data_IF_062695823502
#
_entry.id   IF_062695823502
#
_cell.length_a   1.000
_cell.length_b   1.000
_cell.length_c   1.000
_cell.angle_alpha   90.00
_cell.angle_beta   90.00
_cell.angle_gamma   90.00
#
_symmetry.space_group_name_H-M   'P 1'
#
loop_
_entity.id
_entity.type
_entity.pdbx_description
1 polymer ?
#
# COMPACT_ATOMS: atom_id res chain seq x y z
N UNK A 1 0.07 -3.76 26.96
CA UNK A 1 0.49 -2.51 26.56
C UNK A 1 2.05 -2.37 26.33
N UNK A 2 2.51 -1.77 25.31
CA UNK A 2 3.82 -1.62 24.82
C UNK A 2 4.61 -0.22 25.73
N UNK A 3 5.78 -0.61 25.98
CA UNK A 3 6.61 0.90 26.68
C UNK A 3 6.69 1.96 25.45
N UNK A 4 6.29 3.35 26.11
CA UNK A 4 6.09 4.22 25.46
C UNK A 4 7.50 4.60 24.84
N UNK A 5 8.76 4.25 25.01
CA UNK A 5 9.78 4.72 24.26
C UNK A 5 10.06 3.48 22.83
N UNK A 6 9.14 2.35 22.94
CA UNK A 6 9.35 1.97 22.12
C UNK A 6 8.52 2.59 20.84
N UNK A 7 6.97 3.22 20.82
CA UNK A 7 6.32 3.95 20.68
C UNK A 7 6.89 4.95 19.81
N UNK A 8 7.58 5.85 20.48
CA UNK A 8 8.40 6.67 20.38
C UNK A 8 9.58 6.74 19.33
N UNK A 9 9.98 5.32 19.16
CA UNK A 9 11.10 4.72 17.99
C UNK A 9 10.53 4.45 16.82
N UNK A 10 8.98 4.26 16.95
CA UNK A 10 8.26 3.81 15.65
C UNK A 10 7.94 4.70 15.22
N UNK A 11 7.19 5.91 15.88
CA UNK A 11 7.05 6.95 14.95
C UNK A 11 8.01 8.07 14.36
N UNK A 12 9.63 7.92 15.27
CA UNK A 12 10.79 8.14 14.53
C UNK A 12 11.13 7.56 13.43
N UNK A 13 10.44 6.43 13.41
CA UNK A 13 11.11 5.70 12.02
C UNK A 13 10.07 5.52 11.06
N UNK A 14 8.57 5.84 11.27
CA UNK A 14 7.61 6.27 10.27
C UNK A 14 7.84 7.55 9.65
N UNK A 15 8.22 8.48 10.06
CA UNK A 15 8.22 10.11 10.02
C UNK A 15 9.73 9.79 9.03
N UNK A 16 10.89 9.21 9.67
CA UNK A 16 12.30 9.37 8.79
C UNK A 16 12.43 8.50 7.63
N UNK A 17 11.65 7.91 7.58
CA UNK A 17 11.12 6.69 6.36
C UNK A 17 10.54 7.21 5.18
N UNK A 18 9.29 8.09 5.69
CA UNK A 18 8.11 8.44 4.99
C UNK A 18 9.29 9.48 4.09
N UNK A 19 9.88 10.66 4.72
CA UNK A 19 11.26 11.75 4.09
C UNK A 19 11.93 11.25 3.27
N UNK A 20 12.72 9.91 3.51
CA UNK A 20 13.51 9.39 2.83
C UNK A 20 12.93 8.85 1.32
N UNK A 21 11.95 8.48 1.73
CA UNK A 21 10.89 7.39 0.48
C UNK A 21 10.54 8.60 -0.18
N UNK A 22 10.29 9.92 -0.11
CA UNK A 22 10.58 11.05 -0.68
C UNK A 22 11.50 11.50 -1.48
N UNK A 23 12.78 11.26 -1.11
CA UNK A 23 13.48 12.17 -1.52
C UNK A 23 13.99 10.70 -2.63
N UNK A 24 13.62 9.51 -2.27
CA UNK A 24 14.45 8.28 -3.05
C UNK A 24 13.41 8.58 -4.35
N UNK A 25 11.88 8.79 -3.97
CA UNK A 25 10.85 8.44 -5.50
C UNK A 25 11.13 10.02 -6.28
N UNK A 26 11.45 11.23 -5.62
CA UNK A 26 11.61 12.24 -6.45
C UNK A 26 13.29 11.72 -7.42
N UNK A 27 13.98 11.78 -6.61
CA UNK A 27 14.98 10.96 -7.66
C UNK A 27 15.23 10.38 -8.60
N UNK A 28 14.21 8.90 -8.26
CA UNK A 28 13.77 7.73 -9.25
C UNK A 28 12.59 8.86 -10.26
N UNK A 29 11.86 9.65 -10.16
CA UNK A 29 11.11 10.34 -10.85
C UNK A 29 11.78 10.87 -12.14
N UNK A 30 12.77 11.89 -11.01
CA UNK A 30 14.00 12.75 -12.44
C UNK A 30 14.74 11.63 -13.33
N UNK A 31 14.68 10.90 -13.05
CA UNK A 31 15.89 10.03 -13.79
C UNK A 31 15.17 8.79 -14.77
N UNK A 32 13.99 8.72 -14.53
CA UNK A 32 13.11 8.20 -15.16
C UNK A 32 12.13 8.83 -16.32
N UNK A 33 11.97 10.21 -15.64
CA UNK A 33 11.42 10.92 -16.47
C UNK A 33 9.67 10.48 -16.30
N UNK A 34 9.35 10.24 -15.10
CA UNK A 34 8.25 9.87 -15.14
C UNK A 34 7.63 10.18 -13.44
N UNK A 35 6.74 11.12 -13.32
CA UNK A 35 6.31 11.86 -12.16
C UNK A 35 4.79 11.44 -11.41
N UNK A 36 3.72 10.73 -12.15
CA UNK A 36 2.70 10.22 -11.69
C UNK A 36 3.05 9.29 -10.49
N UNK A 37 3.81 8.08 -10.82
CA UNK A 37 3.93 6.59 -9.89
C UNK A 37 4.50 7.14 -8.72
N UNK A 38 5.47 7.78 -8.94
CA UNK A 38 6.71 8.27 -7.86
C UNK A 38 5.78 9.06 -6.43
N UNK A 39 5.04 10.11 -7.29
CA UNK A 39 4.47 10.90 -6.91
C UNK A 39 3.01 10.16 -6.12
N UNK A 40 2.23 9.41 -6.50
CA UNK A 40 1.09 8.76 -6.16
C UNK A 40 1.60 7.53 -4.90
N UNK A 41 2.88 7.03 -5.14
CA UNK A 41 3.38 5.95 -4.09
C UNK A 41 3.73 6.81 -2.69
N UNK A 42 4.14 8.04 -2.97
CA UNK A 42 4.80 8.79 -1.78
C UNK A 42 3.05 9.31 -1.26
N UNK A 43 2.33 9.88 -2.01
CA UNK A 43 1.55 10.76 -1.50
C UNK A 43 0.99 9.47 -0.47
N UNK A 44 0.50 7.77 -1.01
CA UNK A 44 -0.52 7.29 -0.01
C UNK A 44 0.39 7.08 0.70
N UNK A 45 1.84 6.63 0.75
CA UNK A 45 3.12 6.43 2.03
C UNK A 45 2.84 7.48 3.31
N UNK A 46 2.55 8.68 2.56
CA UNK A 46 2.41 10.18 3.39
C UNK A 46 0.93 9.77 4.26
N UNK A 47 -0.23 9.15 3.80
CA UNK A 47 -1.49 8.57 4.12
C UNK A 47 -1.08 7.50 5.15
N UNK A 48 -0.92 6.61 4.66
CA UNK A 48 -0.79 5.80 5.70
C UNK A 48 -0.06 6.23 7.18
N UNK A 49 1.29 6.53 6.67
CA UNK A 49 2.51 6.96 8.12
C UNK A 49 1.56 7.91 8.72
N UNK A 50 0.89 9.07 7.99
CA UNK A 50 0.04 10.13 8.53
C UNK A 50 -0.44 9.73 9.55
N UNK A 51 -1.63 8.49 9.22
CA UNK A 51 -2.43 8.26 10.39
C UNK A 51 -2.20 7.53 11.47
N UNK A 52 -0.88 6.84 10.80
CA UNK A 52 -0.34 5.88 12.20
C UNK A 52 0.35 6.87 13.09
N UNK A 53 0.76 7.70 12.69
CA UNK A 53 1.93 8.97 13.56
C UNK A 53 0.56 9.80 13.96
N UNK A 54 -0.33 10.24 13.65
CA UNK A 54 -1.47 11.15 14.13
C UNK A 54 -2.11 10.06 15.26
N UNK A 55 -1.52 8.72 15.37
CA UNK A 55 -1.90 7.99 16.75
C UNK A 55 -1.60 8.46 18.21
N UNK A 56 0.01 9.22 17.78
CA UNK A 56 0.78 10.09 18.93
C UNK A 56 0.22 10.71 19.74
N UNK A 57 -1.33 11.52 19.33
CA UNK A 57 -2.16 12.04 20.20
C UNK A 57 -2.68 11.11 21.12
N UNK A 58 -3.24 10.45 20.62
CA UNK A 58 -3.88 9.11 22.43
C UNK A 58 -2.59 8.52 22.34
N UNK A 59 -1.51 8.83 22.41
CA UNK A 59 0.05 7.91 23.26
C UNK A 59 0.20 6.67 22.61
N UNK A 60 0.04 6.50 20.96
CA UNK A 60 -0.55 5.01 20.53
C UNK A 60 -1.11 4.36 21.43
N UNK A 61 -2.57 4.40 22.29
CA UNK A 61 -2.99 3.41 23.15
C UNK A 61 -4.43 3.44 21.96
N UNK A 62 -4.79 2.20 21.91
CA UNK A 62 -6.34 2.07 21.40
C UNK A 62 -7.51 2.37 21.69
N UNK A 63 -7.13 1.97 23.47
CA UNK A 63 -7.93 2.20 24.61
C UNK A 63 -8.69 3.64 24.51
N UNK A 64 -7.63 4.70 23.95
CA UNK A 64 -7.64 6.07 24.55
C UNK A 64 -8.25 6.81 23.38
N UNK A 65 -8.51 6.08 22.21
CA UNK A 65 -9.10 6.68 20.90
C UNK A 65 -10.29 6.56 20.83
N UNK A 66 -11.45 7.55 20.22
CA UNK A 66 -12.27 7.39 19.97
C UNK A 66 -13.02 6.50 18.94
N UNK A 67 -13.96 5.96 18.73
CA UNK A 67 -14.24 4.85 17.54
C UNK A 67 -14.04 5.49 16.55
N UNK A 68 -14.34 6.77 15.91
CA UNK A 68 -14.20 7.40 14.41
C UNK A 68 -13.05 7.56 14.06
N UNK A 69 -11.99 7.61 15.23
CA UNK A 69 -10.88 7.50 15.06
C UNK A 69 -10.43 6.19 14.40
N UNK A 70 -10.51 5.26 15.40
CA UNK A 70 -9.91 3.99 14.96
C UNK A 70 -10.37 3.16 14.06
N UNK A 71 -11.67 3.85 13.68
CA UNK A 71 -12.53 3.11 12.34
C UNK A 71 -11.43 3.91 11.20
N UNK A 72 -11.60 5.06 11.47
CA UNK A 72 -10.82 6.00 10.51
C UNK A 72 -9.09 5.33 10.06
N UNK A 73 -8.62 4.70 11.21
CA UNK A 73 -7.10 4.60 11.38
C UNK A 73 -6.81 2.93 10.21
N UNK A 74 -7.83 2.31 10.79
CA UNK A 74 -8.23 0.56 10.14
C UNK A 74 -8.01 0.90 8.66
N UNK A 75 -9.87 1.53 8.09
CA UNK A 75 -9.67 1.99 6.88
C UNK A 75 -8.35 2.82 5.99
N UNK A 76 -8.13 3.75 6.19
CA UNK A 76 -6.83 4.14 6.03
C UNK A 76 -5.66 3.75 5.80
N UNK A 77 -5.19 3.30 6.90
CA UNK A 77 -4.00 1.73 6.38
C UNK A 77 -4.58 0.58 5.66
N UNK A 78 -5.82 0.01 5.71
CA UNK A 78 -6.00 -1.20 4.82
C UNK A 78 -5.93 -0.31 3.24
N UNK A 79 -6.61 0.91 2.88
CA UNK A 79 -7.17 1.27 1.50
C UNK A 79 -5.72 1.52 1.12
N UNK A 80 -4.22 2.22 2.43
CA UNK A 80 -3.48 2.76 1.62
C UNK A 80 -2.46 2.04 1.71
N UNK A 81 -2.64 0.10 1.63
CA UNK A 81 -1.58 -0.42 1.80
C UNK A 81 -1.62 -1.13 0.60
N UNK A 82 -3.57 -1.44 0.13
CA UNK A 82 -4.00 -1.57 -1.00
C UNK A 82 -3.59 -0.71 -2.03
N UNK A 83 -3.84 0.25 -2.04
CA UNK A 83 -3.26 1.17 -2.94
C UNK A 83 -1.59 0.91 -3.18
N UNK A 84 -0.70 1.28 -1.98
CA UNK A 84 0.99 0.64 -2.70
C UNK A 84 1.05 -0.17 -3.67
N UNK A 85 -0.36 -1.74 -3.16
CA UNK A 85 0.21 -3.11 -3.54
C UNK A 85 -0.44 -2.77 -5.08
N UNK A 86 -1.44 -2.15 -4.87
CA UNK A 86 -1.63 -1.73 -6.62
C UNK A 86 -0.56 -1.17 -7.77
N UNK A 87 -0.38 -0.13 -7.22
CA UNK A 87 1.26 0.33 -7.92
C UNK A 87 2.13 -0.89 -8.12
N UNK A 88 2.47 -1.32 -6.81
CA UNK A 88 3.83 -2.19 -6.73
C UNK A 88 3.21 -2.98 -8.59
N UNK A 89 2.31 -3.92 -8.21
CA UNK A 89 1.63 -4.42 -9.02
C UNK A 89 2.06 -3.88 -10.19
N UNK A 90 1.21 -2.81 -10.64
CA UNK A 90 1.08 -1.99 -11.96
C UNK A 90 3.65 -1.91 -12.35
N UNK A 91 3.79 -1.55 -11.63
CA UNK A 91 4.87 -1.20 -11.79
C UNK A 91 5.78 -2.44 -12.42
N UNK A 92 5.47 -4.02 -11.39
CA UNK A 92 5.84 -5.10 -11.93
C UNK A 92 5.55 -5.40 -13.29
N UNK A 93 4.68 -5.19 -13.57
CA UNK A 93 3.40 -5.74 -14.64
C UNK A 93 4.09 -4.59 -15.90
N UNK A 94 4.41 -2.98 -15.50
CA UNK A 94 4.53 -2.71 -16.97
C UNK A 94 6.03 -3.16 -17.15
N UNK A 95 7.07 -2.99 -16.31
CA UNK A 95 8.65 -3.81 -16.80
C UNK A 95 8.51 -4.89 -17.23
N UNK A 96 8.05 -5.82 -16.62
CA UNK A 96 7.82 -7.55 -17.34
C UNK A 96 7.39 -7.38 -18.73
N UNK A 97 6.10 -6.59 -18.80
CA UNK A 97 5.54 -6.83 -19.90
C UNK A 97 6.29 -6.23 -20.82
N UNK A 98 7.07 -4.92 -20.76
CA UNK A 98 8.12 -4.30 -21.70
C UNK A 98 9.63 -5.65 -22.37
N UNK A 99 9.49 -6.16 -21.24
CA UNK A 99 10.70 -7.44 -21.31
C UNK A 99 9.75 -8.54 -22.28
N UNK A 100 9.08 -9.35 -21.97
CA UNK A 100 8.25 -10.16 -22.54
C UNK A 100 7.57 -9.88 -24.12
N UNK A 101 6.53 -8.72 -24.12
CA UNK A 101 5.93 -8.68 -25.27
C UNK A 101 6.92 -7.11 -25.69
N UNK A 102 7.95 -6.77 -26.09
CA UNK A 102 8.62 -4.98 -26.46
C UNK A 102 7.43 -4.62 -27.27
N UNK A 103 6.71 -5.81 -28.77
CA UNK A 103 6.09 -4.65 -29.97
C UNK A 103 4.65 -4.55 -29.20
N UNK A 104 4.31 -5.16 -28.62
CA UNK A 104 2.64 -4.64 -27.80
C UNK A 104 2.87 -3.79 -27.09
N UNK A 105 3.18 -4.04 -26.05
CA UNK A 105 3.80 -2.61 -25.08
C UNK A 105 4.84 -1.01 -25.75
N UNK A 106 5.63 -1.54 -26.69
CA UNK A 106 6.43 -0.06 -27.50
C UNK A 106 5.71 0.29 -28.70
N UNK A 107 4.75 0.10 -28.81
CA UNK A 107 4.13 0.65 -30.29
C UNK A 107 4.45 2.42 -30.51
N UNK A 108 5.74 1.85 -31.75
CA UNK A 108 6.22 3.21 -32.15
C UNK A 108 7.11 4.22 -31.05
N UNK A 109 6.15 4.55 -29.84
CA UNK A 109 6.42 5.61 -29.26
C UNK A 109 5.97 5.93 -27.72
N UNK A 110 5.80 4.96 -27.43
CA UNK A 110 4.70 4.99 -26.17
C UNK A 110 5.86 4.25 -24.81
N UNK A 111 6.75 5.23 -23.81
CA UNK A 111 7.66 4.71 -22.73
C UNK A 111 6.71 3.69 -22.17
N UNK A 112 8.01 2.26 -21.68
CA UNK A 112 7.42 1.49 -20.82
C UNK A 112 5.90 1.87 -19.74
N UNK A 113 6.60 2.86 -18.96
CA UNK A 113 6.01 3.29 -17.78
C UNK A 113 5.19 4.34 -17.55
N UNK A 114 4.44 4.72 -19.30
CA UNK A 114 3.59 6.25 -19.67
C UNK A 114 2.52 5.38 -18.31
N UNK A 115 1.36 6.76 -18.34
CA UNK A 115 -0.24 6.22 -18.02
C UNK A 115 -0.55 5.41 -18.76
N UNK A 116 -1.56 4.46 -18.53
CA UNK A 116 -2.67 3.54 -19.26
C UNK A 116 -3.91 3.58 -18.19
N UNK A 117 -4.77 3.91 -18.79
CA UNK A 117 -6.05 3.75 -18.29
C UNK A 117 -6.32 2.19 -17.48
N UNK A 118 -5.99 1.31 -18.38
CA UNK A 118 -5.89 -0.30 -17.43
C UNK A 118 -5.53 -0.12 -16.23
N UNK A 119 -4.23 0.68 -15.71
CA UNK A 119 -3.54 0.75 -14.50
C UNK A 119 -4.95 1.49 -13.62
N UNK A 120 -5.88 2.36 -13.31
CA UNK A 120 -6.95 2.32 -12.85
C UNK A 120 -7.61 1.11 -12.03
N UNK A 121 -7.42 0.14 -12.49
CA UNK A 121 -8.12 -1.37 -12.16
C UNK A 121 -6.91 -1.68 -10.66
N UNK A 122 -6.18 -1.82 -10.76
CA UNK A 122 -5.24 -1.89 -9.79
C UNK A 122 -5.55 -1.20 -8.97
N UNK A 123 -4.98 0.33 -9.19
CA UNK A 123 -4.68 1.21 -8.07
C UNK A 123 -5.70 1.91 -7.75
N UNK A 124 -7.39 1.82 -8.29
CA UNK A 124 -8.22 2.24 -7.80
C UNK A 124 -9.15 1.21 -7.60
N UNK A 125 -9.64 0.76 -8.30
CA UNK A 125 -11.08 0.04 -8.77
C UNK A 125 -10.71 -1.13 -7.46
N UNK A 126 -9.87 -2.08 -7.69
CA UNK A 126 -9.43 -2.93 -6.49
C UNK A 126 -9.45 -2.44 -5.19
N UNK A 127 -8.38 -1.57 -5.02
CA UNK A 127 -8.34 -1.17 -3.29
C UNK A 127 -9.91 -0.27 -2.73
N UNK A 128 -10.70 -0.31 -4.13
CA UNK A 128 -11.78 0.45 -3.30
C UNK A 128 -12.86 -0.57 -2.90
N UNK A 129 -12.72 -1.21 -3.84
CA UNK A 129 -14.01 -2.40 -3.59
C UNK A 129 -13.45 -3.31 -2.69
N UNK A 130 -11.91 -3.90 -2.08
CA UNK A 130 -12.00 -4.40 -0.87
C UNK A 130 -11.76 -3.29 0.32
N UNK A 131 -11.48 -2.11 0.35
CA UNK A 131 -11.43 -1.55 1.13
C UNK A 131 -13.17 -0.71 1.37
N UNK A 132 -13.51 -1.43 0.79
CA UNK A 132 -15.39 -0.76 1.36
C UNK A 132 -15.97 -1.64 1.52
N UNK A 133 -15.48 -3.64 1.16
CA UNK A 133 -15.88 -4.30 2.02
C UNK A 133 -15.65 -4.80 3.29
N UNK A 134 -14.39 -4.61 3.38
CA UNK A 134 -13.68 -4.74 4.74
C UNK A 134 -14.14 -3.87 5.73
N UNK A 135 -14.72 -2.37 5.36
CA UNK A 135 -14.80 -1.46 6.82
C UNK A 135 -16.49 -2.19 6.71
N UNK A 136 -17.57 -2.25 5.80
CA UNK A 136 -18.52 -2.93 6.47
C UNK A 136 -18.50 -3.98 6.83
N UNK A 137 -17.42 -5.31 6.77
CA UNK A 137 -17.65 -5.53 7.57
C UNK A 137 -16.90 -6.18 9.13
N UNK A 138 -16.15 -5.00 8.63
CA UNK A 138 -15.79 -4.44 10.40
C UNK A 138 -16.96 -3.68 11.16
N UNK A 139 -17.70 -2.85 10.31
CA UNK A 139 -18.74 -1.81 11.16
C UNK A 139 -20.25 -3.42 11.65
N UNK A 140 -20.08 -3.82 10.99
CA UNK A 140 -21.01 -5.03 11.11
C UNK A 140 -21.03 -5.98 12.22
N UNK A 141 -19.90 -6.66 12.01
CA UNK A 141 -19.54 -7.22 13.16
C UNK A 141 -18.77 -6.98 14.27
N UNK A 142 -18.62 -5.53 14.37
CA UNK A 142 -18.18 -5.07 15.68
C UNK A 142 -16.80 -4.69 15.63
N UNK A 143 -16.10 -5.16 14.69
CA UNK A 143 -14.14 -5.71 14.89
C UNK A 143 -13.33 -4.82 14.88
N UNK A 144 -13.43 -3.74 15.71
CA UNK A 144 -13.13 -2.43 15.58
C UNK A 144 -12.75 -2.22 17.23
N UNK A 145 -12.82 -3.08 18.03
CA UNK A 145 -12.92 -2.95 19.54
C UNK A 145 -11.05 -2.97 19.98
N UNK A 146 -10.72 -2.06 21.37
CA UNK A 146 -9.49 -1.89 21.20
C UNK A 146 -8.53 -3.26 21.62
N UNK A 147 -7.25 -2.69 20.72
CA UNK A 147 -6.48 -3.47 21.30
C UNK A 147 -5.08 -3.45 21.70
N UNK A 148 -4.03 -4.39 22.28
CA UNK A 148 -2.94 -3.87 22.99
C UNK A 148 -2.18 -3.60 21.75
N UNK A 149 -2.27 -3.67 20.56
CA UNK A 149 -1.32 -2.89 19.31
C UNK A 149 -0.58 -0.82 19.16
N UNK A 150 0.04 -1.08 19.20
CA UNK A 150 0.55 0.51 18.55
C UNK A 150 -1.03 1.21 17.67
N UNK A 151 -2.02 0.78 17.10
CA UNK A 151 -2.54 1.13 16.30
C UNK A 151 -4.10 0.68 16.34
N UNK A 152 -5.34 0.92 16.02
CA UNK A 152 -6.74 0.31 16.15
C UNK A 152 -6.02 -0.61 14.63
N UNK A 153 -6.85 -1.69 14.95
CA UNK A 153 -6.53 -2.79 13.92
C UNK A 153 -7.75 -3.98 14.44
N UNK A 154 -8.33 -4.62 13.08
CA UNK A 154 -9.38 -5.49 13.02
C UNK A 154 -9.36 -6.59 14.61
N UNK A 155 -10.24 -6.39 15.31
CA UNK A 155 -9.90 -7.77 16.31
C UNK A 155 -11.14 -8.66 16.29
N UNK A 156 -11.05 -9.93 16.60
CA UNK A 156 -12.26 -11.01 16.80
C UNK A 156 -12.18 -11.83 15.39
N UNK A 157 -12.04 -10.85 14.34
CA UNK A 157 -12.06 -11.66 13.03
C UNK A 157 -11.00 -11.63 12.13
N UNK A 158 -9.67 -12.13 12.43
CA UNK A 158 -8.86 -11.97 11.44
C UNK A 158 -8.91 -12.06 10.28
N UNK A 159 -10.08 -13.21 9.69
CA UNK A 159 -10.47 -13.17 8.04
C UNK A 159 -10.50 -12.14 7.54
N UNK A 160 -11.26 -10.84 8.32
CA UNK A 160 -11.34 -9.74 8.03
C UNK A 160 -9.93 -8.75 7.40
N UNK A 161 -9.07 -8.94 8.00
CA UNK A 161 -7.79 -8.65 7.58
C UNK A 161 -7.18 -9.38 6.38
N UNK A 162 -7.93 -10.39 6.06
CA UNK A 162 -7.42 -10.63 4.58
C UNK A 162 -8.41 -9.57 3.60
N UNK A 163 -9.15 -9.17 3.81
CA UNK A 163 -9.52 -8.50 2.72
C UNK A 163 -8.76 -6.97 2.89
N UNK A 164 -8.03 -6.65 3.83
CA UNK A 164 -7.29 -5.19 3.76
C UNK A 164 -5.82 -5.60 3.24
N UNK A 165 -5.30 -5.20 4.08
CA UNK A 165 -2.93 -5.37 3.98
C UNK A 165 -2.69 -6.82 3.78
N UNK A 166 -3.52 -7.14 4.57
CA UNK A 166 -2.88 -9.18 4.47
C UNK A 166 -3.24 -10.41 3.49
N UNK A 167 -4.50 -9.97 2.62
CA UNK A 167 -4.42 -11.24 1.82
C UNK A 167 -4.47 -11.06 0.33
N UNK A 168 -4.52 -9.43 0.20
CA UNK A 168 -4.73 -9.10 -1.58
C UNK A 168 -3.02 -9.16 -1.89
N UNK A 169 -2.11 -8.62 -1.14
CA UNK A 169 -0.72 -8.55 -1.38
C UNK A 169 0.10 -10.01 -1.49
N UNK A 170 -0.80 -11.15 -0.99
CA UNK A 170 -0.06 -13.21 -0.78
C UNK A 170 -0.83 -13.39 -2.23
N UNK A 171 -2.17 -13.41 -2.51
CA UNK A 171 -2.21 -13.58 -3.84
C UNK A 171 -1.59 -12.74 -4.87
N UNK A 172 -1.67 -11.79 -5.03
CA UNK A 172 -0.98 -10.58 -6.18
C UNK A 172 0.83 -11.22 -6.15
N UNK A 173 1.53 -11.91 -5.01
CA UNK A 173 2.53 -11.97 -4.89
C UNK A 173 3.08 -13.19 -5.74
N UNK A 174 1.74 -14.47 -5.91
CA UNK A 174 2.02 -15.25 -6.55
C UNK A 174 2.62 -14.94 -8.26
N UNK A 175 1.29 -14.12 -9.35
CA UNK A 175 1.73 -14.39 -10.05
C UNK A 175 2.57 -13.15 -10.56
N UNK A 176 3.26 -12.04 -9.87
CA UNK A 176 4.17 -11.33 -9.83
C UNK A 176 5.58 -12.05 -9.89
N UNK A 177 5.42 -13.40 -8.74
CA UNK A 177 6.77 -13.80 -8.76
C UNK A 177 7.25 -14.78 -10.28
N UNK A 178 6.05 -15.40 -10.44
CA UNK A 178 6.29 -16.24 -11.74
C UNK A 178 6.68 -15.39 -13.46
N UNK A 179 6.01 -14.16 -13.48
CA UNK A 179 6.41 -13.40 -14.75
C UNK A 179 7.67 -12.67 -14.25
N UNK A 180 7.97 -12.02 -13.01
CA UNK A 180 9.43 -11.78 -12.54
C UNK A 180 10.90 -12.69 -13.08
N UNK A 181 10.41 -14.48 -12.23
CA UNK A 181 11.37 -15.00 -12.89
C UNK A 181 11.36 -15.34 -14.36
N UNK A 182 10.07 -15.66 -15.54
CA UNK A 182 10.43 -15.87 -16.67
C UNK A 182 11.08 -14.72 -17.41
N UNK A 183 10.53 -13.51 -17.00
CA UNK A 183 11.45 -12.63 -17.85
C UNK A 183 12.50 -12.36 -17.41
N UNK A 184 13.20 -12.79 -16.17
CA UNK A 184 14.75 -12.83 -15.62
C UNK A 184 15.47 -13.89 -16.68
N UNK A 185 14.79 -15.22 -17.02
CA UNK A 185 15.13 -15.84 -17.56
C UNK A 185 15.00 -16.12 -19.10
N UNK A 186 14.28 -15.00 -19.97
CA UNK A 186 14.30 -14.44 -20.86
C UNK A 186 15.67 -13.58 -21.48
N UNK A 187 15.77 -12.69 -20.50
CA UNK A 187 16.93 -11.48 -20.14
C UNK A 187 18.33 -12.06 -20.08
N UNK A 188 18.47 -13.34 -19.90
CA UNK A 188 19.71 -13.98 -19.34
C UNK A 188 19.97 -14.92 -20.86
N UNK A 189 19.23 -15.34 -21.49
CA UNK A 189 19.16 -15.86 -22.68
C UNK A 189 19.81 -14.74 -24.16
#
# INVERSE_FOLDING_TARGET
MLPFALKAVWFGLSVSGTLACWVVMIALARTINIWWLPLLYCSVVTALEGIFCLGMVYHMDPFQMPDAFRLAQIFIISYSALVLNGVALTFIWAITASVIWPESVNGAKARTLSWRHVYLIPILIIPTVFAVTQIVLVVTHDAYAPSDNFHADVTGHLWICLLGYAGMPMIESFPCFWLTVYAGVRVAR
#
